data_IF_502394540796
#
_entry.id   IF_502394540796
#
_cell.length_a   1.000
_cell.length_b   1.000
_cell.length_c   1.000
_cell.angle_alpha   90.00
_cell.angle_beta   90.00
_cell.angle_gamma   90.00
#
_symmetry.space_group_name_H-M   'P 1'
#
loop_
_entity.id
_entity.type
_entity.pdbx_description
1 polymer ?
#
# COMPACT_ATOMS: atom_id res chain seq x y z
N UNK A 1 1.23 -2.40 -0.98
CA UNK A 1 1.37 -1.22 -1.13
C UNK A 1 2.52 -0.15 -1.60
N UNK A 2 4.13 -0.67 -1.19
CA UNK A 2 5.11 -0.04 -1.74
C UNK A 2 5.53 -0.08 -3.35
N UNK A 3 5.22 -0.81 -3.88
CA UNK A 3 4.91 -1.07 -5.41
C UNK A 3 4.31 -0.36 -6.32
N UNK A 4 2.91 -0.28 -5.86
CA UNK A 4 1.73 0.54 -6.35
C UNK A 4 2.31 2.76 -6.44
N UNK A 5 2.40 3.07 -5.02
CA UNK A 5 3.33 3.84 -4.72
C UNK A 5 4.50 4.42 -5.72
N UNK A 6 5.20 3.52 -5.91
CA UNK A 6 6.50 3.73 -6.72
C UNK A 6 5.76 3.98 -8.18
N UNK A 7 5.45 2.76 -8.70
CA UNK A 7 4.64 2.63 -10.31
C UNK A 7 3.98 4.25 -10.43
N UNK A 8 3.23 4.57 -9.26
CA UNK A 8 2.42 5.99 -9.36
C UNK A 8 3.71 7.23 -9.26
N UNK A 9 5.17 7.21 -9.16
CA UNK A 9 5.79 8.26 -9.05
C UNK A 9 6.13 8.51 -7.72
N UNK A 10 4.89 8.36 -6.77
CA UNK A 10 4.69 8.86 -5.51
C UNK A 10 6.26 8.58 -4.33
N UNK A 11 6.17 9.59 -3.46
CA UNK A 11 7.21 9.47 -2.27
C UNK A 11 5.53 9.04 -0.99
N UNK A 12 6.77 8.39 0.26
CA UNK A 12 6.08 7.78 0.99
C UNK A 12 4.85 9.47 1.43
N UNK A 13 5.72 11.08 1.76
CA UNK A 13 5.28 11.87 2.35
C UNK A 13 3.83 12.65 0.82
N UNK A 14 3.92 12.03 -0.16
CA UNK A 14 2.93 12.43 -0.94
C UNK A 14 1.68 11.59 -0.63
N UNK A 15 1.83 10.29 -0.44
CA UNK A 15 0.84 9.64 -0.69
C UNK A 15 -0.11 9.71 0.96
N UNK A 16 0.97 9.80 1.65
CA UNK A 16 0.45 9.80 3.48
C UNK A 16 0.17 11.09 3.23
N UNK A 17 0.09 12.54 2.98
CA UNK A 17 -0.43 13.85 2.91
C UNK A 17 -1.94 13.55 2.11
N UNK A 18 -2.32 13.23 1.18
CA UNK A 18 -2.94 12.38 0.10
C UNK A 18 -4.32 11.30 0.91
N UNK A 19 -4.12 10.61 1.85
CA UNK A 19 -4.61 9.79 2.71
C UNK A 19 -5.20 10.29 4.05
N UNK A 20 -4.57 11.54 4.23
CA UNK A 20 -4.55 12.12 5.61
C UNK A 20 -3.95 11.24 6.72
N UNK A 21 -2.75 10.46 6.72
CA UNK A 21 -1.90 9.55 7.55
C UNK A 21 -0.56 10.12 7.46
N UNK A 22 0.09 10.14 8.67
CA UNK A 22 1.65 10.69 9.02
C UNK A 22 2.51 9.28 8.28
N UNK A 23 3.82 10.27 7.75
CA UNK A 23 4.81 9.23 6.94
C UNK A 23 5.18 8.23 7.51
N UNK A 24 5.55 8.12 8.76
CA UNK A 24 5.78 7.29 9.77
C UNK A 24 4.75 6.25 9.98
N UNK A 25 3.58 6.67 9.99
CA UNK A 25 2.67 5.61 9.98
C UNK A 25 2.55 4.96 8.91
N UNK A 26 2.69 5.31 7.75
CA UNK A 26 3.16 5.13 6.25
C UNK A 26 3.80 3.59 5.84
N UNK A 27 5.33 4.02 6.28
CA UNK A 27 6.05 3.73 6.09
C UNK A 27 5.92 2.62 7.15
N UNK A 28 5.69 2.34 8.12
CA UNK A 28 5.18 1.20 8.99
C UNK A 28 4.44 0.30 7.97
N UNK A 29 3.55 0.52 8.05
CA UNK A 29 2.41 -0.22 7.06
C UNK A 29 3.32 -1.14 5.52
N UNK A 30 4.25 0.00 5.01
CA UNK A 30 5.43 -0.73 4.02
C UNK A 30 6.50 -1.66 4.57
N UNK A 31 6.99 -1.66 5.33
CA UNK A 31 7.44 -2.48 6.22
C UNK A 31 7.25 -3.42 6.72
N UNK A 32 5.81 -3.60 6.96
CA UNK A 32 5.21 -4.49 7.51
C UNK A 32 5.19 -4.71 8.88
N UNK A 33 5.68 -3.14 9.80
CA UNK A 33 5.82 -3.11 10.97
C UNK A 33 4.40 -3.11 11.68
N UNK A 34 3.51 -2.40 10.90
CA UNK A 34 2.38 -2.23 11.14
C UNK A 34 0.73 -2.61 10.31
N UNK A 35 0.31 -2.96 10.53
CA UNK A 35 -1.21 -3.71 10.35
C UNK A 35 -2.27 -2.29 9.54
N UNK A 36 -2.29 -2.58 8.30
CA UNK A 36 -3.35 -1.50 7.71
C UNK A 36 -4.60 -1.61 8.11
N UNK A 37 -5.77 -0.75 9.20
CA UNK A 37 -6.66 -1.40 9.45
C UNK A 37 -7.93 -1.21 7.68
N UNK A 38 -8.80 -1.68 8.16
CA UNK A 38 -9.51 -1.32 6.99
C UNK A 38 -9.99 -0.38 6.47
N UNK A 39 -10.18 0.69 7.26
CA UNK A 39 -10.11 2.07 6.71
C UNK A 39 -9.04 2.49 5.74
N UNK A 40 -7.87 2.11 6.50
CA UNK A 40 -6.74 2.33 5.47
C UNK A 40 -6.82 1.78 4.33
N UNK A 41 -7.20 0.38 4.14
CA UNK A 41 -7.09 -0.44 2.83
C UNK A 41 -8.22 -0.01 1.95
N UNK A 42 -8.97 1.06 2.31
CA UNK A 42 -9.97 1.51 1.76
C UNK A 42 -9.78 2.67 0.93
N UNK A 43 -9.14 3.49 1.97
CA UNK A 43 -8.99 4.99 1.90
C UNK A 43 -7.64 4.41 0.33
N UNK A 44 -6.25 3.70 0.88
CA UNK A 44 -5.75 3.33 -0.40
C UNK A 44 -6.14 2.76 -1.53
N UNK A 45 -7.22 1.70 -1.59
CA UNK A 45 -7.96 1.26 -2.87
C UNK A 45 -8.73 2.19 -3.50
N UNK A 46 -9.46 3.31 -2.82
CA UNK A 46 -9.76 4.60 -3.55
C UNK A 46 -8.94 5.10 -4.26
N UNK A 47 -7.64 5.68 -3.69
CA UNK A 47 -7.26 6.56 -4.04
C UNK A 47 -6.22 5.46 -5.33
N UNK A 48 -6.02 4.74 -5.48
CA UNK A 48 -5.81 4.16 -7.08
C UNK A 48 -6.73 3.47 -7.87
N UNK A 49 -8.00 3.89 -7.34
CA UNK A 49 -9.14 3.67 -8.26
C UNK A 49 -9.57 1.79 -8.65
N UNK A 50 -9.50 1.50 -7.15
CA UNK A 50 -9.17 -0.35 -7.04
C UNK A 50 -10.48 -0.48 -5.99
N UNK A 51 -11.17 -2.13 -6.01
CA UNK A 51 -11.67 -2.16 -5.38
C UNK A 51 -10.93 -2.94 -3.55
N UNK A 52 -11.20 -3.06 -2.93
CA UNK A 52 -10.57 -3.90 -1.68
C UNK A 52 -9.84 -5.18 -2.32
N UNK A 53 -10.84 -5.64 -2.94
CA UNK A 53 -10.30 -7.22 -3.14
C UNK A 53 -9.18 -6.92 -4.58
N UNK A 54 -9.17 -5.54 -5.34
CA UNK A 54 -8.10 -6.33 -6.29
C UNK A 54 -7.20 -5.46 -5.75
N UNK A 55 -7.03 -4.67 -5.01
CA UNK A 55 -5.98 -4.55 -4.07
C UNK A 55 -5.21 -5.29 -3.43
N UNK A 56 -5.95 -6.19 -2.80
CA UNK A 56 -5.96 -7.78 -1.90
C UNK A 56 -4.93 -8.70 -2.56
N UNK A 57 -5.83 -8.76 -4.18
CA UNK A 57 -5.18 -9.90 -4.99
C UNK A 57 -3.45 -9.30 -5.75
N UNK A 58 -3.52 -7.55 -5.54
CA UNK A 58 -2.56 -7.16 -6.50
C UNK A 58 -1.40 -8.02 -5.08
N UNK A 59 -1.29 -7.29 -3.74
CA UNK A 59 -0.40 -7.90 -2.79
C UNK A 59 -0.27 -9.18 -2.51
N UNK A 60 -1.41 -9.77 -2.80
CA UNK A 60 -0.66 -11.56 -3.11
C UNK A 60 0.04 -11.71 -4.09
N UNK A 61 -0.08 -11.61 -5.23
CA UNK A 61 0.21 -11.55 -6.55
C UNK A 61 2.06 -10.96 -6.38
N UNK A 62 2.17 -9.91 -5.16
CA UNK A 62 4.05 -9.39 -5.14
C UNK A 62 4.35 -10.44 -4.11
N UNK A 63 3.77 -10.82 -3.25
CA UNK A 63 4.19 -11.95 -1.86
C UNK A 63 4.35 -13.08 -2.70
N UNK A 64 3.36 -13.76 -3.33
CA UNK A 64 4.11 -14.84 -4.02
C UNK A 64 5.03 -14.66 -5.27
N UNK A 65 5.20 -13.17 -6.04
CA UNK A 65 6.18 -13.39 -6.82
C UNK A 65 7.86 -13.36 -5.93
N UNK A 66 7.94 -12.66 -4.80
CA UNK A 66 8.83 -12.28 -3.97
C UNK A 66 9.41 -13.62 -3.49
N UNK A 67 8.46 -14.48 -3.38
CA UNK A 67 8.96 -16.36 -2.52
C UNK A 67 9.31 -16.96 -3.68
N UNK A 68 8.97 -16.93 -4.93
CA UNK A 68 9.55 -17.52 -5.70
C UNK A 68 10.85 -17.06 -6.96
N UNK A 69 11.53 -16.05 -5.95
CA UNK A 69 12.92 -15.52 -6.56
C UNK A 69 13.66 -15.92 -5.02
N UNK A 70 13.42 -16.34 -4.25
CA UNK A 70 14.20 -16.24 -2.65
C UNK A 70 14.40 -17.82 -2.86
#
# INVERSE_FOLDING_TARGET
MTELRLRAKLSQANLAASLGYSVYYLGKIEQGKANASCDVMAAIARYFDMSIGHLWLYAEKLAKRKASRS
#
